data_IF_368589581156
#
_entry.id   IF_368589581156
#
_cell.length_a   1.000
_cell.length_b   1.000
_cell.length_c   1.000
_cell.angle_alpha   90.00
_cell.angle_beta   90.00
_cell.angle_gamma   90.00
#
_symmetry.space_group_name_H-M   'P 1'
#
loop_
_entity.id
_entity.type
_entity.pdbx_description
1 polymer ?
#
# COMPACT_ATOMS: atom_id res chain seq x y z
N UNK A 1 -17.13 -33.70 9.92
CA UNK A 1 -16.18 -33.53 10.15
C UNK A 1 -14.95 -32.24 9.86
N UNK A 2 -14.58 -31.80 10.69
CA UNK A 2 -13.54 -30.78 10.55
C UNK A 2 -12.33 -31.25 9.48
N UNK A 3 -12.29 -30.68 8.20
CA UNK A 3 -11.40 -30.87 7.82
C UNK A 3 -10.32 -29.91 8.30
N UNK A 4 -9.32 -30.72 8.96
CA UNK A 4 -8.03 -29.73 9.64
C UNK A 4 -7.43 -29.03 8.69
N UNK A 5 -6.31 -27.84 8.97
CA UNK A 5 -6.55 -26.72 8.10
C UNK A 5 -5.01 -27.83 7.34
N UNK A 6 -4.42 -29.26 7.60
CA UNK A 6 -3.34 -29.61 6.92
C UNK A 6 -4.14 -30.28 5.92
N UNK A 7 -5.37 -30.50 5.84
CA UNK A 7 -6.20 -30.96 4.27
C UNK A 7 -5.98 -29.95 3.10
N UNK A 8 -5.71 -28.52 3.27
CA UNK A 8 -5.36 -28.30 2.24
C UNK A 8 -4.24 -27.47 1.88
N UNK A 9 -3.21 -27.81 2.67
CA UNK A 9 -2.05 -28.38 2.00
C UNK A 9 -1.73 -29.48 1.16
N UNK A 10 -2.25 -30.65 1.87
CA UNK A 10 -1.92 -32.14 1.20
C UNK A 10 -2.73 -32.24 -0.09
N UNK A 11 -3.68 -30.90 -0.58
CA UNK A 11 -4.57 -31.19 -2.09
C UNK A 11 -3.81 -30.55 -2.73
N UNK A 12 -2.90 -29.20 -2.65
CA UNK A 12 -2.02 -28.75 -3.62
C UNK A 12 -1.40 -28.87 -4.59
N UNK A 13 -1.07 -30.56 -4.64
CA UNK A 13 -0.45 -31.06 -6.03
C UNK A 13 -1.38 -32.39 -5.61
N UNK A 14 -1.47 -32.69 -6.80
CA UNK A 14 -2.22 -34.30 -7.57
C UNK A 14 -1.27 -35.27 -7.38
N UNK A 15 0.14 -35.12 -8.11
CA UNK A 15 1.12 -35.74 -7.98
C UNK A 15 2.65 -34.94 -7.95
N UNK A 16 3.73 -35.57 -8.13
CA UNK A 16 4.53 -35.29 -8.15
C UNK A 16 5.37 -34.52 -9.49
N UNK A 17 4.57 -34.66 -11.21
CA UNK A 17 4.86 -33.90 -12.17
C UNK A 17 3.89 -32.71 -11.98
N UNK A 18 2.53 -32.72 -11.36
CA UNK A 18 1.83 -31.78 -11.09
C UNK A 18 2.49 -30.68 -9.94
N UNK A 19 3.12 -31.19 -8.99
CA UNK A 19 4.21 -30.28 -8.28
C UNK A 19 6.00 -29.69 -8.93
N UNK A 20 6.47 -30.91 -10.06
CA UNK A 20 7.27 -29.96 -10.27
C UNK A 20 6.91 -28.99 -11.13
N UNK A 21 5.45 -29.12 -12.29
CA UNK A 21 5.20 -28.01 -13.13
C UNK A 21 4.56 -26.97 -12.69
N UNK A 22 4.29 -26.85 -11.49
CA UNK A 22 4.01 -25.73 -10.35
C UNK A 22 5.48 -24.90 -10.20
N UNK A 23 5.84 -25.56 -9.34
CA UNK A 23 7.36 -24.93 -9.28
C UNK A 23 8.40 -24.55 -10.57
N UNK A 24 7.86 -24.97 -11.72
CA UNK A 24 9.11 -24.62 -12.69
C UNK A 24 8.09 -23.52 -13.35
N UNK A 25 6.97 -23.40 -12.63
CA UNK A 25 5.77 -21.44 -13.20
C UNK A 25 5.21 -22.38 -14.73
N UNK A 26 5.07 -23.52 -14.97
CA UNK A 26 4.77 -24.24 -16.37
C UNK A 26 2.93 -24.08 -16.26
N UNK A 27 2.72 -24.46 -14.50
CA UNK A 27 1.03 -24.46 -14.31
C UNK A 27 0.76 -23.47 -13.59
N UNK A 28 -0.43 -22.69 -13.65
CA UNK A 28 -0.30 -21.16 -12.67
C UNK A 28 -0.90 -21.70 -11.37
N UNK A 29 -0.25 -21.19 -10.38
CA UNK A 29 -1.59 -21.18 -8.94
C UNK A 29 -0.84 -21.87 -7.47
N UNK A 30 -1.05 -22.00 -6.68
CA UNK A 30 -0.45 -22.07 -5.15
C UNK A 30 0.30 -22.81 -5.43
N UNK A 31 2.29 -22.68 -4.87
CA UNK A 31 3.11 -23.76 -4.45
C UNK A 31 3.51 -23.60 -3.11
N UNK A 32 3.88 -22.29 -2.41
CA UNK A 32 3.57 -22.16 -1.53
C UNK A 32 3.01 -20.76 -0.08
N UNK A 33 2.82 -21.71 1.03
CA UNK A 33 2.19 -20.54 1.80
C UNK A 33 2.25 -19.03 1.68
N UNK A 34 3.71 -18.95 1.81
CA UNK A 34 4.30 -17.61 2.19
C UNK A 34 4.37 -16.94 0.85
N UNK A 35 3.87 -17.46 -0.65
CA UNK A 35 4.29 -16.85 -1.43
C UNK A 35 2.48 -16.71 -2.44
N UNK A 36 2.27 -18.06 -2.00
CA UNK A 36 0.40 -18.11 -2.54
C UNK A 36 -0.17 -18.79 -1.95
N UNK A 37 -1.21 -17.67 -0.77
CA UNK A 37 -2.11 -18.79 -0.28
C UNK A 37 -3.83 -18.37 -0.59
N UNK A 38 -4.80 -19.20 -1.01
CA UNK A 38 -5.81 -19.33 -1.21
C UNK A 38 -6.55 -17.99 -0.74
N UNK A 39 -6.33 -18.57 0.77
CA UNK A 39 -7.40 -17.44 1.61
C UNK A 39 -7.21 -16.03 1.52
N UNK A 40 -5.84 -15.69 1.47
CA UNK A 40 -4.77 -14.22 1.33
C UNK A 40 -5.34 -14.07 0.36
N UNK A 41 -5.17 -14.63 -0.84
CA UNK A 41 -5.90 -14.18 -2.60
C UNK A 41 -7.11 -13.77 -2.69
N UNK A 42 -8.79 -14.23 -2.04
CA UNK A 42 -9.63 -14.07 -1.78
C UNK A 42 -9.78 -12.47 -0.83
N UNK A 43 -9.18 -12.41 0.08
CA UNK A 43 -8.98 -11.24 0.68
C UNK A 43 -8.51 -10.06 -0.46
N UNK A 44 -7.36 -10.43 -0.92
CA UNK A 44 -6.38 -9.24 -1.47
C UNK A 44 -7.64 -9.20 -3.02
N UNK A 45 -8.24 -10.02 -3.52
CA UNK A 45 -9.03 -9.27 -4.40
C UNK A 45 -10.21 -8.95 -4.15
N UNK A 46 -10.62 -9.40 -3.24
CA UNK A 46 -11.92 -8.37 -2.56
C UNK A 46 -11.95 -6.85 -2.04
N UNK A 47 -10.51 -6.76 -1.90
CA UNK A 47 -10.08 -5.42 -1.46
C UNK A 47 -9.44 -4.60 -2.93
N UNK A 48 -9.07 -5.03 -3.74
CA UNK A 48 -8.54 -4.82 -5.14
C UNK A 48 -9.92 -4.38 -5.81
N UNK A 49 -10.98 -5.37 -5.58
CA UNK A 49 -12.17 -4.71 -6.52
C UNK A 49 -13.01 -4.01 -5.76
N UNK A 50 -12.85 -3.56 -4.10
CA UNK A 50 -13.37 -2.60 -3.50
C UNK A 50 -13.15 -1.20 -3.66
N UNK A 51 -11.89 -0.99 -3.93
CA UNK A 51 -11.22 0.21 -4.38
C UNK A 51 -10.80 0.24 -5.60
N UNK A 52 -11.38 -0.66 -7.06
CA UNK A 52 -11.41 -0.53 -8.27
C UNK A 52 -9.87 -0.91 -8.79
N UNK A 53 -8.96 -1.18 -7.80
CA UNK A 53 -8.01 -1.94 -8.40
C UNK A 53 -7.92 -2.89 -9.29
N UNK A 54 -6.92 -2.99 -9.70
CA UNK A 54 -6.11 -4.35 -10.71
C UNK A 54 -6.17 -5.09 -10.30
N UNK A 55 -5.45 -5.00 -8.51
CA UNK A 55 -4.70 -5.93 -7.72
C UNK A 55 -4.27 -5.90 -6.65
N UNK A 56 -4.70 -6.33 -5.06
CA UNK A 56 -3.70 -6.44 -4.01
C UNK A 56 -2.78 -7.22 -3.55
N UNK A 57 -2.61 -6.49 -2.11
CA UNK A 57 -1.18 -7.53 -1.69
C UNK A 57 -1.19 -7.59 0.09
N UNK A 58 -1.83 -8.43 0.77
CA UNK A 58 -2.10 -8.67 1.71
C UNK A 58 -0.75 -8.81 2.65
N UNK A 59 -0.68 -8.08 3.81
CA UNK A 59 1.04 -8.00 4.45
C UNK A 59 0.81 -7.81 5.83
N UNK A 60 1.81 -8.23 6.69
CA UNK A 60 1.53 -8.31 8.00
C UNK A 60 0.83 -7.23 9.05
N UNK A 61 1.16 -5.97 8.36
CA UNK A 61 0.54 -4.84 8.89
C UNK A 61 0.30 -3.59 8.29
N UNK A 62 -0.35 -2.97 8.07
CA UNK A 62 -0.53 -1.38 7.66
C UNK A 62 1.20 -0.78 7.75
N UNK A 63 1.87 -0.70 8.39
CA UNK A 63 3.23 -0.10 8.16
C UNK A 63 4.30 -1.27 7.21
N UNK A 64 4.04 -2.53 7.34
CA UNK A 64 4.51 -3.06 5.88
C UNK A 64 4.24 -3.08 4.78
N UNK A 65 2.70 -2.45 4.62
CA UNK A 65 2.54 -1.85 3.41
C UNK A 65 2.76 -1.04 2.99
N UNK A 66 2.81 0.18 3.69
CA UNK A 66 3.55 1.74 3.57
C UNK A 66 5.08 1.22 2.90
N UNK A 67 5.94 0.31 3.84
CA UNK A 67 7.13 0.31 3.62
C UNK A 67 7.51 -0.60 2.16
N UNK A 68 6.69 -1.33 2.02
CA UNK A 68 6.96 -2.20 0.61
C UNK A 68 6.60 -1.79 -0.46
N UNK A 69 5.49 -0.91 -0.52
CA UNK A 69 5.35 0.08 -1.59
C UNK A 69 6.85 1.29 -1.98
N UNK A 70 7.40 1.48 -0.60
CA UNK A 70 8.28 2.39 -1.09
C UNK A 70 9.53 1.69 -1.82
N UNK A 71 10.13 0.51 -0.90
CA UNK A 71 11.25 -0.45 -0.98
C UNK A 71 10.75 -0.59 -2.21
N UNK A 72 9.53 -1.10 -3.19
CA UNK A 72 9.10 -1.54 -4.44
C UNK A 72 9.82 -0.40 -5.72
N UNK A 73 9.73 0.63 -5.12
CA UNK A 73 10.09 1.66 -6.07
C UNK A 73 11.26 2.44 -6.22
N UNK A 74 11.69 2.74 -4.99
CA UNK A 74 13.23 3.32 -5.01
C UNK A 74 14.24 2.58 -4.52
N UNK A 75 15.22 3.08 -4.33
CA UNK A 75 16.56 2.86 -4.56
C UNK A 75 17.75 3.89 -3.73
N UNK A 76 19.08 3.38 -3.32
CA UNK A 76 19.61 4.66 -2.62
C UNK A 76 19.81 5.53 -3.85
N UNK A 77 19.51 6.66 -3.23
CA UNK A 77 19.61 7.96 -3.91
C UNK A 77 18.33 8.92 -4.56
N UNK A 78 17.36 7.80 -4.48
CA UNK A 78 16.00 8.36 -4.63
C UNK A 78 15.42 9.37 -3.55
N UNK A 79 14.44 9.98 -4.02
CA UNK A 79 13.06 10.72 -3.49
C UNK A 79 11.86 10.52 -3.30
N UNK A 80 11.01 11.09 -2.37
CA UNK A 80 10.18 11.00 -1.76
C UNK A 80 9.24 12.34 -1.71
N UNK A 81 8.31 12.83 -2.21
CA UNK A 81 7.34 14.31 -1.66
C UNK A 81 6.40 13.38 -1.05
N UNK A 82 5.88 13.77 0.37
CA UNK A 82 4.97 13.49 1.48
C UNK A 82 4.34 14.93 1.86
N UNK A 83 3.01 14.73 2.24
CA UNK A 83 2.22 15.58 3.12
C UNK A 83 2.85 15.60 4.06
N UNK A 84 2.92 16.65 4.79
CA UNK A 84 3.71 16.33 6.40
C UNK A 84 2.46 15.93 7.42
N UNK A 85 1.28 15.65 6.98
CA UNK A 85 0.03 15.54 7.84
C UNK A 85 -0.13 14.09 7.55
N UNK A 86 0.61 13.42 7.93
CA UNK A 86 0.38 11.64 8.17
C UNK A 86 0.65 10.79 9.13
N UNK A 87 0.42 10.10 8.93
CA UNK A 87 0.60 9.13 10.61
C UNK A 87 2.33 9.22 10.98
N UNK A 88 2.08 9.30 11.99
CA UNK A 88 4.00 9.24 12.94
C UNK A 88 4.51 8.19 12.62
N UNK A 89 4.64 6.63 12.14
CA UNK A 89 4.40 5.75 11.67
C UNK A 89 5.52 5.95 10.57
N UNK A 90 4.78 6.63 9.46
CA UNK A 90 5.18 6.46 8.03
C UNK A 90 5.76 7.79 8.17
N UNK A 91 5.82 9.12 9.04
CA UNK A 91 6.50 9.72 9.24
C UNK A 91 7.56 9.58 9.73
N UNK A 92 7.97 8.59 10.58
CA UNK A 92 9.34 7.76 11.17
C UNK A 92 10.05 6.96 9.80
N UNK A 93 9.46 6.76 8.94
CA UNK A 93 9.39 5.57 8.02
C UNK A 93 10.61 6.72 6.72
N UNK A 94 9.89 7.57 6.52
CA UNK A 94 10.13 8.84 5.68
C UNK A 94 11.39 9.51 6.01
N UNK A 95 11.24 9.54 7.35
CA UNK A 95 12.09 10.91 7.92
C UNK A 95 13.16 9.92 8.37
N UNK A 96 13.19 9.02 8.97
CA UNK A 96 14.87 8.54 9.57
C UNK A 96 15.07 7.08 9.38
N UNK A 97 14.21 6.47 9.43
CA UNK A 97 14.63 4.92 8.36
C UNK A 97 14.73 4.57 6.92
N UNK A 98 14.35 5.21 6.30
CA UNK A 98 14.53 4.82 4.98
C UNK A 98 15.78 6.14 4.41
N UNK A 99 16.34 7.33 5.12
CA UNK A 99 17.71 7.96 5.02
C UNK A 99 18.46 7.11 5.32
N UNK A 100 18.84 5.86 6.20
CA UNK A 100 19.67 5.06 6.55
C UNK A 100 20.06 4.15 5.17
N UNK A 101 18.98 3.85 4.26
CA UNK A 101 19.04 2.86 2.86
C UNK A 101 19.53 3.87 1.70
N UNK A 102 19.71 5.65 1.98
CA UNK A 102 20.08 6.09 1.27
C UNK A 102 19.12 6.83 0.56
N UNK A 103 17.45 6.67 0.85
CA UNK A 103 16.09 7.27 0.29
C UNK A 103 15.28 8.55 1.13
N UNK A 104 15.33 9.25 0.49
CA UNK A 104 15.30 10.81 0.78
C UNK A 104 14.06 11.38 1.06
N UNK A 105 13.15 12.14 1.55
CA UNK A 105 12.06 12.80 1.60
C UNK A 105 11.82 14.01 2.22
N UNK A 106 10.86 14.62 1.46
CA UNK A 106 10.49 16.07 1.53
C UNK A 106 9.14 16.27 1.87
N UNK A 107 9.02 16.89 3.08
CA UNK A 107 7.42 16.59 3.86
C UNK A 107 6.96 18.36 3.36
N UNK A 108 5.97 18.51 2.56
CA UNK A 108 5.02 19.40 2.45
C UNK A 108 3.96 19.86 3.13
N UNK A 109 3.51 21.14 3.47
CA UNK A 109 2.19 21.65 3.69
C UNK A 109 1.36 21.02 2.52
N UNK A 110 0.18 20.52 2.98
CA UNK A 110 -0.56 19.98 1.62
C UNK A 110 -1.85 21.43 1.57
N UNK A 111 -1.82 22.14 2.49
CA UNK A 111 -3.03 23.44 2.50
C UNK A 111 -2.53 24.02 1.45
N UNK A 112 -1.31 24.08 0.24
CA UNK A 112 -0.85 24.18 -1.03
C UNK A 112 -0.44 24.04 -1.96
N UNK A 113 -1.15 23.29 -2.96
CA UNK A 113 -0.32 22.14 -3.57
C UNK A 113 0.32 22.53 -4.59
N UNK A 114 0.94 23.86 -4.65
CA UNK A 114 2.50 24.41 -5.44
C UNK A 114 3.20 23.74 -4.96
N UNK A 115 3.17 23.30 -3.02
CA UNK A 115 4.23 22.64 -2.69
C UNK A 115 4.20 21.52 -2.95
N UNK A 116 4.00 20.17 -3.35
CA UNK A 116 3.94 18.85 -4.00
C UNK A 116 4.82 19.42 -5.18
N UNK A 117 4.70 20.29 -6.47
CA UNK A 117 5.08 20.65 -7.47
C UNK A 117 6.41 21.37 -7.29
N UNK A 118 6.66 22.08 -6.32
CA UNK A 118 8.13 22.67 -5.89
C UNK A 118 8.91 21.68 -5.29
N UNK A 119 8.59 20.53 -4.37
CA UNK A 119 9.47 19.34 -3.50
C UNK A 119 9.82 18.83 -4.96
N UNK A 120 8.95 18.51 -6.14
CA UNK A 120 9.71 17.56 -6.65
C UNK A 120 10.79 17.45 -7.43
N UNK A 121 11.90 16.51 -7.69
CA UNK A 121 13.05 16.50 -7.92
C UNK A 121 13.03 15.45 -9.19
N UNK A 122 14.86 15.75 -9.67
CA UNK A 122 14.81 14.61 -10.95
C UNK A 122 14.69 13.33 -10.29
N UNK A 123 15.35 13.03 -8.83
CA UNK A 123 15.50 12.12 -8.42
C UNK A 123 14.17 11.49 -7.55
N UNK A 124 12.56 12.14 -7.86
CA UNK A 124 11.80 11.66 -6.93
C UNK A 124 10.99 10.78 -7.75
N UNK A 125 10.29 9.95 -7.06
CA UNK A 125 9.88 8.05 -7.19
C UNK A 125 8.47 8.25 -6.75
N UNK A 126 7.75 8.82 -6.27
CA UNK A 126 6.56 9.44 -5.79
C UNK A 126 6.26 10.05 -4.89
N UNK A 127 4.65 10.72 -4.83
CA UNK A 127 4.33 11.53 -4.09
C UNK A 127 3.72 10.36 -3.36
N UNK A 128 3.30 10.84 -1.26
CA UNK A 128 2.55 10.05 -0.47
C UNK A 128 1.63 11.50 -0.02
N UNK A 129 0.65 10.73 -0.02
CA UNK A 129 -0.52 11.36 1.28
C UNK A 129 -1.65 10.39 1.88
N UNK A 130 -2.47 11.07 3.05
CA UNK A 130 -3.19 10.47 3.47
C UNK A 130 -4.73 10.92 2.76
N UNK A 131 -5.92 10.03 2.99
CA UNK A 131 -6.86 10.45 2.32
C UNK A 131 -7.40 11.88 3.65
N UNK A 132 -7.10 11.04 4.69
CA UNK A 132 -7.25 12.07 6.18
C UNK A 132 -6.10 12.67 6.27
N UNK A 133 -5.92 13.60 6.56
CA UNK A 133 -4.75 14.01 7.75
C UNK A 133 -4.62 13.86 9.28
N UNK A 134 -3.53 13.12 9.33
CA UNK A 134 -2.90 12.60 10.60
C UNK A 134 -2.43 14.07 11.45
N UNK A 135 -2.56 14.40 12.69
CA UNK A 135 -4.15 14.38 13.33
C UNK A 135 -5.44 15.36 13.15
N UNK A 136 -4.55 16.44 11.97
CA UNK A 136 -5.36 17.74 11.69
C UNK A 136 -6.62 17.19 11.17
N UNK A 137 -7.17 16.14 10.37
CA UNK A 137 -8.17 15.54 9.69
C UNK A 137 -8.01 16.61 8.44
N UNK A 138 -7.04 17.16 8.14
CA UNK A 138 -7.38 17.54 6.44
C UNK A 138 -7.72 16.55 5.22
N UNK A 139 -8.38 17.13 4.89
CA UNK A 139 -9.02 16.68 3.33
C UNK A 139 -8.09 17.64 2.25
N UNK A 140 -7.28 16.59 1.48
CA UNK A 140 -6.61 16.66 -0.01
C UNK A 140 -7.09 16.60 -0.75
N UNK A 141 -6.74 17.35 -2.24
CA UNK A 141 -7.45 17.04 -3.47
C UNK A 141 -6.97 15.81 -3.77
N UNK A 142 -7.21 14.61 -3.83
CA UNK A 142 -6.78 13.47 -4.62
C UNK A 142 -6.43 13.41 -5.69
N UNK A 143 -7.20 14.47 -6.75
CA UNK A 143 -6.71 14.79 -8.12
C UNK A 143 -6.02 15.56 -8.48
N UNK A 144 -5.66 16.97 -7.87
CA UNK A 144 -4.82 17.63 -7.88
C UNK A 144 -3.46 17.21 -7.81
N UNK A 145 -3.77 16.73 -6.55
CA UNK A 145 -2.16 15.94 -6.66
C UNK A 145 -1.92 14.96 -7.43
N UNK A 146 -2.63 14.03 -7.69
CA UNK A 146 -2.43 13.07 -8.87
C UNK A 146 -1.56 13.35 -10.14
N UNK A 147 -2.78 14.71 -10.44
CA UNK A 147 -2.31 15.24 -11.64
C UNK A 147 -0.51 15.93 -11.45
N UNK A 148 -0.40 16.44 -10.31
CA UNK A 148 0.76 17.22 -10.30
C UNK A 148 2.18 16.03 -10.07
N UNK A 149 1.73 14.61 -9.48
CA UNK A 149 2.58 13.47 -10.13
C UNK A 149 2.55 12.81 -10.89
N UNK A 150 1.26 12.72 -11.98
CA UNK A 150 1.28 12.22 -13.55
C UNK A 150 1.97 13.24 -14.37
N UNK A 151 2.17 14.38 -14.04
CA UNK A 151 3.01 15.68 -15.17
C UNK A 151 3.90 14.92 -14.79
N UNK A 152 4.87 14.70 -13.98
CA UNK A 152 6.42 14.48 -13.72
C UNK A 152 6.38 13.13 -13.67
N UNK A 153 5.16 11.94 -14.21
CA UNK A 153 5.70 10.91 -14.56
C UNK A 153 6.00 9.65 -12.82
N UNK A 154 5.52 9.94 -12.56
CA UNK A 154 5.62 9.62 -10.70
C UNK A 154 4.30 8.95 -10.19
N UNK A 155 4.29 8.00 -9.61
CA UNK A 155 3.13 7.42 -8.63
C UNK A 155 2.74 8.39 -8.06
N UNK A 156 1.64 8.21 -7.56
CA UNK A 156 0.52 9.02 -6.21
C UNK A 156 1.00 7.68 -5.31
N UNK A 157 1.07 7.48 -4.00
CA UNK A 157 1.14 6.32 -3.40
C UNK A 157 -0.43 7.20 -1.96
N UNK A 158 -1.50 6.55 -2.16
CA UNK A 158 -2.50 6.95 -0.51
C UNK A 158 -2.78 6.41 0.42
N UNK A 159 -2.63 6.30 2.02
CA UNK A 159 -3.12 6.19 2.87
C UNK A 159 -4.66 5.88 2.70
N UNK A 160 -5.04 5.16 2.60
CA UNK A 160 -6.53 5.05 2.89
C UNK A 160 -7.37 4.62 4.16
N UNK A 161 -6.61 4.13 5.12
CA UNK A 161 -6.78 3.68 6.10
C UNK A 161 -8.29 4.25 6.85
N UNK A 162 -8.57 5.73 7.10
CA UNK A 162 -9.61 5.86 7.61
C UNK A 162 -10.47 6.43 6.80
N UNK A 163 -10.58 6.55 4.90
CA UNK A 163 -11.56 6.68 4.31
C UNK A 163 -12.00 5.17 4.31
N UNK A 164 -11.16 4.34 4.22
CA UNK A 164 -12.11 3.39 3.40
C UNK A 164 -12.16 3.01 2.27
N UNK A 165 -12.30 1.77 1.39
CA UNK A 165 -13.30 1.89 0.28
C UNK A 165 -14.75 2.28 0.13
N UNK A 166 -15.17 2.31 1.37
CA UNK A 166 -16.61 2.51 1.84
C UNK A 166 -17.12 4.35 1.27
N UNK A 167 -15.93 4.94 1.82
CA UNK A 167 -16.30 6.47 2.02
C UNK A 167 -15.36 6.99 0.57
N UNK A 168 -14.61 6.70 0.31
CA UNK A 168 -13.62 7.15 -0.77
C UNK A 168 -12.86 5.83 -1.73
N UNK A 169 -12.79 5.89 -2.89
CA UNK A 169 -11.74 5.58 -3.35
C UNK A 169 -10.72 5.74 -4.40
N UNK A 170 -9.58 6.41 -4.09
CA UNK A 170 -8.30 7.18 -4.19
C UNK A 170 -8.43 6.51 -5.46
N UNK A 171 -8.02 5.24 -6.16
CA UNK A 171 -7.99 4.87 -7.30
C UNK A 171 -8.92 5.62 -8.29
N UNK A 172 -9.80 5.34 -7.80
CA UNK A 172 -11.37 6.28 -8.96
C UNK A 172 -10.92 7.86 -9.14
N UNK A 173 -10.49 8.40 -8.25
CA UNK A 173 -9.59 9.93 -7.98
C UNK A 173 -8.45 9.65 -8.67
N UNK A 174 -7.48 9.17 -9.39
CA UNK A 174 -6.21 9.21 -10.35
C UNK A 174 -4.82 8.52 -8.84
N UNK A 175 -5.41 7.82 -7.90
CA UNK A 175 -4.43 7.31 -7.04
C UNK A 175 -3.67 5.95 -7.95
N UNK A 176 -2.46 5.72 -7.59
CA UNK A 176 -2.00 4.87 -8.69
C UNK A 176 -2.26 3.03 -7.38
N UNK A 177 -1.64 3.73 -6.14
CA UNK A 177 -1.69 2.64 -4.68
C UNK A 177 -1.97 3.44 -4.06
N UNK A 178 -3.14 2.31 -3.51
CA UNK A 178 -3.91 2.46 -2.04
C UNK A 178 -3.19 1.46 -0.83
N UNK A 179 -2.78 2.16 0.23
CA UNK A 179 -2.30 1.13 1.49
C UNK A 179 -3.55 1.37 2.40
N UNK A 180 -3.45 -0.06 3.50
CA UNK A 180 -4.51 0.59 4.56
C UNK A 180 -3.99 -0.34 5.74
N UNK A 181 -3.88 0.29 6.72
CA UNK A 181 -4.25 -0.65 8.06
C UNK A 181 -5.29 -1.18 8.18
N UNK A 182 -5.58 -2.39 8.01
CA UNK A 182 -6.87 -3.01 8.84
C UNK A 182 -7.03 -3.16 10.04
N UNK A 183 -7.86 -1.69 10.85
CA UNK A 183 -8.04 -1.65 11.89
C UNK A 183 -9.32 -2.34 12.44
N UNK A 184 -8.88 -3.93 13.07
CA UNK A 184 -9.69 -3.51 14.33
C UNK A 184 -10.99 -3.44 14.07
N UNK A 185 -11.81 -4.72 13.94
CA UNK A 185 -13.25 -5.02 13.67
C UNK A 185 -14.20 -4.96 14.43
N UNK A 186 -13.66 -4.34 15.78
CA UNK A 186 -14.96 -4.19 16.49
C UNK A 186 -13.88 -2.74 17.85
N UNK A 187 -13.50 -2.26 17.58
CA UNK A 187 -12.95 -0.52 18.38
C UNK A 187 -14.56 -0.18 18.37
N UNK A 188 -14.54 0.30 19.76
CA UNK A 188 -15.47 1.31 20.54
C UNK A 188 -14.61 2.27 20.42
N UNK A 189 -14.86 3.62 21.07
CA UNK A 189 -14.59 4.70 21.02
C UNK A 189 -13.88 4.56 22.87
N UNK A 190 -14.24 3.63 23.41
CA UNK A 190 -13.82 2.63 24.76
C UNK A 190 -12.60 2.35 24.58
N UNK A 191 -12.04 1.72 23.57
CA UNK A 191 -11.04 1.30 23.14
C UNK A 191 -9.93 2.21 22.36
N UNK A 192 -10.00 3.47 22.55
CA UNK A 192 -9.14 4.32 21.92
C UNK A 192 -8.29 5.21 22.65
N UNK A 193 -7.60 4.80 23.95
CA UNK A 193 -6.98 4.71 24.76
C UNK A 193 -5.43 4.69 24.69
#
# INVERSE_FOLDING_TARGET
MSRGLGDVYKRQFHNSAHAAARFGLQDPGNIYGRLTNSTQGVFEQRVAALEGGVAGLAVASGAAAITYAFQNITRAGDHVVAAKTIYGGTYNLLAHTLPTYGVTATFVDPGDLSNFEKAIQENTKAVFIETLGNPNSNIIDIEAVAEIAHRHHIPLIIDNTFGTPYLIRPIEHGADTVSYTHLRAHETLANLV
#
